data_IF_142706027385
#
_entry.id   IF_142706027385
#
_cell.length_a   1.000
_cell.length_b   1.000
_cell.length_c   1.000
_cell.angle_alpha   90.00
_cell.angle_beta   90.00
_cell.angle_gamma   90.00
#
_symmetry.space_group_name_H-M   'P 1'
#
loop_
_entity.id
_entity.type
_entity.pdbx_description
1 polymer ?
#
# COMPACT_ATOMS: atom_id res chain seq x y z
N UNK A 1 9.95 13.52 -17.29
CA UNK A 1 10.57 12.31 -17.96
C UNK A 1 10.04 12.43 -19.98
N UNK A 2 10.98 13.27 -20.76
CA UNK A 2 11.23 12.93 -22.07
C UNK A 2 12.23 14.01 -22.63
N UNK A 3 13.49 13.36 -23.18
CA UNK A 3 13.82 13.44 -24.33
C UNK A 3 15.01 12.93 -24.93
N UNK A 4 15.60 11.96 -25.27
CA UNK A 4 15.33 11.57 -26.44
C UNK A 4 15.59 9.49 -26.42
N UNK A 5 14.56 9.75 -27.26
CA UNK A 5 14.08 7.99 -27.54
C UNK A 5 13.32 6.90 -26.43
N UNK A 6 12.15 7.78 -25.96
CA UNK A 6 11.35 7.26 -25.27
C UNK A 6 11.34 6.27 -23.88
N UNK A 7 12.39 6.45 -23.62
CA UNK A 7 13.50 5.46 -22.38
C UNK A 7 12.93 6.45 -21.14
N UNK A 8 13.15 5.68 -19.92
CA UNK A 8 12.87 6.31 -19.04
C UNK A 8 13.79 6.90 -18.11
N UNK A 9 14.41 7.52 -18.08
CA UNK A 9 15.50 8.61 -17.32
C UNK A 9 14.89 8.87 -15.53
N UNK A 10 15.88 8.66 -14.90
CA UNK A 10 15.94 9.04 -13.20
C UNK A 10 16.55 10.37 -13.22
N UNK A 11 15.45 11.33 -12.98
CA UNK A 11 16.00 12.78 -12.30
C UNK A 11 15.44 13.41 -11.62
N UNK A 12 16.16 14.52 -11.04
CA UNK A 12 15.13 15.69 -10.07
C UNK A 12 13.84 16.08 -10.74
N UNK A 13 13.11 16.20 -10.02
CA UNK A 13 11.96 17.18 -11.15
C UNK A 13 12.02 18.25 -10.54
N UNK A 14 13.06 18.58 -9.83
CA UNK A 14 12.91 20.56 -9.13
C UNK A 14 13.85 20.97 -10.12
N UNK A 15 14.12 20.61 -11.04
CA UNK A 15 14.94 21.64 -12.35
C UNK A 15 13.41 21.34 -13.51
N UNK A 16 13.54 22.73 -13.98
CA UNK A 16 12.53 22.90 -15.09
C UNK A 16 12.75 22.05 -16.30
N UNK A 17 12.02 21.65 -16.56
CA UNK A 17 12.12 20.78 -18.21
C UNK A 17 11.21 20.83 -19.20
N UNK A 18 11.39 20.56 -20.12
CA UNK A 18 10.00 20.81 -21.10
C UNK A 18 9.41 19.61 -21.30
N UNK A 19 9.24 18.96 -20.33
CA UNK A 19 8.26 17.64 -20.41
C UNK A 19 7.32 17.38 -19.23
N UNK A 20 6.88 16.76 -18.91
CA UNK A 20 5.64 16.24 -17.70
C UNK A 20 7.35 15.06 -16.51
N UNK A 21 7.22 16.04 -15.47
CA UNK A 21 8.02 15.05 -14.85
C UNK A 21 7.19 14.93 -13.13
N UNK A 22 6.94 13.51 -13.22
CA UNK A 22 6.49 13.46 -12.26
C UNK A 22 7.03 13.15 -10.81
N UNK A 23 7.11 13.89 -9.98
CA UNK A 23 7.75 13.13 -8.51
C UNK A 23 7.08 12.36 -7.92
N UNK A 24 7.30 10.81 -7.40
CA UNK A 24 6.64 10.06 -6.87
C UNK A 24 6.13 10.54 -5.73
N UNK A 25 4.83 10.10 -5.40
CA UNK A 25 3.62 10.89 -4.68
C UNK A 25 4.42 10.27 -2.92
N UNK A 26 5.18 9.35 -3.02
CA UNK A 26 5.89 8.87 -2.06
C UNK A 26 7.32 8.36 -2.08
N UNK A 27 8.04 8.81 -1.44
CA UNK A 27 9.42 8.19 -1.48
C UNK A 27 9.29 7.25 -0.17
N UNK A 28 9.44 5.82 -0.88
CA UNK A 28 9.70 4.56 -0.04
C UNK A 28 11.58 4.44 0.03
N UNK A 29 11.78 5.33 1.47
CA UNK A 29 12.72 4.43 1.55
C UNK A 29 13.27 2.49 1.65
N UNK A 30 13.92 2.31 1.23
CA UNK A 30 14.26 1.03 0.66
C UNK A 30 14.87 0.07 2.59
N UNK A 31 15.22 1.26 3.27
CA UNK A 31 15.93 0.91 4.26
C UNK A 31 15.76 0.44 5.68
N UNK A 32 14.40 -0.02 5.73
CA UNK A 32 13.61 -0.03 7.13
C UNK A 32 12.83 -0.68 7.39
N UNK A 33 12.22 -1.81 6.77
CA UNK A 33 11.11 -2.74 6.99
C UNK A 33 11.00 -4.25 6.52
N UNK A 34 11.32 -4.92 7.68
CA UNK A 34 11.76 -6.19 7.55
C UNK A 34 10.78 -7.14 6.41
N UNK A 35 11.16 -8.10 5.74
CA UNK A 35 10.22 -8.79 4.73
C UNK A 35 9.71 -9.67 5.72
N UNK A 36 8.45 -9.78 6.34
CA UNK A 36 7.83 -10.57 7.11
C UNK A 36 6.68 -10.35 6.96
N UNK A 37 5.52 -11.37 7.54
CA UNK A 37 4.16 -11.27 8.35
C UNK A 37 4.46 -10.13 9.31
N UNK A 38 3.02 -9.06 9.98
CA UNK A 38 3.41 -8.55 10.78
C UNK A 38 3.61 -9.20 11.56
N UNK A 39 4.56 -8.49 12.47
CA UNK A 39 4.86 -8.74 13.70
C UNK A 39 4.23 -7.88 14.79
N UNK A 40 3.35 -6.84 14.54
CA UNK A 40 2.91 -5.89 15.51
C UNK A 40 1.90 -5.88 15.92
N UNK A 41 1.53 -6.33 17.39
CA UNK A 41 0.55 -6.57 17.88
C UNK A 41 -0.82 -4.97 17.87
N UNK A 42 0.33 -3.70 17.34
CA UNK A 42 -0.60 -2.50 17.21
C UNK A 42 -0.69 -1.56 16.37
N UNK A 43 -1.32 -1.12 15.84
CA UNK A 43 -0.90 -0.03 14.49
C UNK A 43 -1.91 1.01 14.86
N UNK A 44 -1.07 2.10 15.11
CA UNK A 44 -0.91 3.50 15.36
C UNK A 44 -1.39 4.41 14.07
N UNK A 45 -2.53 5.16 14.12
CA UNK A 45 -2.52 6.05 13.12
C UNK A 45 -1.62 7.04 12.83
N UNK A 46 -0.87 6.66 11.11
CA UNK A 46 -0.27 7.50 10.66
C UNK A 46 0.68 6.26 10.13
N UNK A 47 1.23 4.72 10.93
CA UNK A 47 1.83 4.25 10.35
C UNK A 47 1.90 3.62 8.82
N UNK A 48 3.03 3.47 8.47
CA UNK A 48 3.22 3.00 7.24
C UNK A 48 2.80 1.64 6.97
N UNK A 49 2.12 0.59 6.09
CA UNK A 49 2.08 -0.63 6.39
C UNK A 49 2.38 -1.07 4.84
N UNK A 50 2.73 -2.03 4.84
CA UNK A 50 3.96 -3.05 3.63
C UNK A 50 3.66 -3.77 3.49
N UNK A 51 3.34 -4.59 2.62
CA UNK A 51 3.27 -5.87 2.10
C UNK A 51 4.47 -6.53 2.33
N UNK A 52 4.17 -7.80 2.74
CA UNK A 52 5.04 -9.36 3.47
C UNK A 52 6.79 -9.17 2.47
N UNK A 53 6.22 -9.17 1.36
CA UNK A 53 7.53 -9.42 0.89
C UNK A 53 8.42 -8.00 0.31
N UNK A 54 7.94 -6.73 0.44
CA UNK A 54 8.34 -5.97 0.30
C UNK A 54 9.74 -5.28 0.67
N UNK A 55 10.64 -4.64 0.03
CA UNK A 55 10.58 -4.11 -1.25
C UNK A 55 10.50 -4.84 -2.28
N UNK A 56 10.72 -6.33 -1.81
CA UNK A 56 11.13 -7.55 -3.23
C UNK A 56 9.73 -7.86 -3.35
N UNK A 57 9.47 -8.71 -4.55
CA UNK A 57 8.36 -9.02 -5.04
C UNK A 57 8.24 -10.68 -5.15
N UNK A 58 8.88 -11.57 -4.25
CA UNK A 58 9.12 -12.57 -4.24
C UNK A 58 8.83 -13.37 -3.31
N UNK A 59 7.83 -14.49 -3.32
CA UNK A 59 7.15 -15.08 -2.05
C UNK A 59 5.89 -15.23 -1.95
N UNK A 60 5.16 -16.05 -1.63
CA UNK A 60 3.74 -16.70 -1.40
C UNK A 60 4.07 -16.61 0.10
N UNK A 61 2.90 -14.89 0.21
CA UNK A 61 2.96 -14.64 1.36
C UNK A 61 1.10 -14.58 2.09
N UNK A 62 1.22 -15.67 2.94
CA UNK A 62 -0.44 -15.52 3.24
C UNK A 62 -0.52 -14.54 5.15
N UNK A 63 0.04 -13.70 5.06
CA UNK A 63 -0.32 -12.66 6.27
C UNK A 63 -2.00 -11.82 6.23
N UNK A 64 -1.56 -11.60 7.63
CA UNK A 64 -3.26 -11.18 7.79
C UNK A 64 -2.80 -9.88 8.96
N UNK A 65 -2.70 -8.56 8.50
CA UNK A 65 -3.14 -7.51 9.27
C UNK A 65 -4.46 -7.13 10.03
N UNK A 66 -3.86 -7.01 11.69
CA UNK A 66 -5.31 -6.79 12.17
C UNK A 66 -5.11 -5.33 12.93
N UNK A 67 -6.15 -4.70 12.86
CA UNK A 67 -6.55 -2.89 12.69
C UNK A 67 -7.42 -3.25 14.14
N UNK A 68 -7.26 -2.97 15.40
CA UNK A 68 -7.99 -2.78 16.55
C UNK A 68 -8.05 -1.63 17.01
N UNK A 69 -9.12 -0.91 17.36
CA UNK A 69 -9.84 0.18 18.14
C UNK A 69 -9.79 0.10 19.08
N UNK A 70 -9.55 0.10 20.77
CA UNK A 70 -10.23 0.36 21.91
C UNK A 70 -11.55 1.29 22.10
N UNK A 71 -11.11 2.42 21.76
CA UNK A 71 -12.29 3.16 21.81
C UNK A 71 -13.59 3.14 20.95
N UNK A 72 -14.30 3.12 21.36
CA UNK A 72 -16.04 2.22 20.38
C UNK A 72 -16.49 3.68 20.08
N UNK A 73 -16.13 5.02 20.21
CA UNK A 73 -16.18 5.97 19.33
C UNK A 73 -15.77 6.54 18.05
N UNK A 74 -14.43 5.67 17.76
CA UNK A 74 -13.39 5.61 16.69
C UNK A 74 -13.45 4.79 15.58
N UNK A 75 -13.45 4.68 14.63
CA UNK A 75 -13.13 3.96 13.47
C UNK A 75 -12.20 3.97 12.83
N UNK A 76 -11.65 3.06 11.63
CA UNK A 76 -10.69 2.71 11.15
C UNK A 76 -10.69 3.23 9.94
N UNK A 77 -9.56 3.76 9.17
CA UNK A 77 -9.50 4.22 8.25
C UNK A 77 -8.01 3.58 7.46
N UNK A 78 -8.46 3.15 6.09
CA UNK A 78 -6.69 2.46 5.85
C UNK A 78 -6.59 3.28 4.76
N UNK A 79 -5.76 3.85 3.90
CA UNK A 79 -5.32 4.69 2.52
C UNK A 79 -4.49 3.70 1.99
N UNK A 80 -5.26 3.39 0.57
CA UNK A 80 -4.19 2.86 0.09
C UNK A 80 -3.10 3.25 -0.91
N UNK A 81 -1.79 4.03 -0.66
CA UNK A 81 -1.36 4.80 -1.68
C UNK A 81 -0.96 4.66 -2.59
N UNK A 82 -0.21 2.54 -2.83
CA UNK A 82 0.42 1.97 -3.93
C UNK A 82 -0.18 0.92 -3.85
N UNK A 83 -0.25 0.27 -5.40
CA UNK A 83 -0.74 -1.02 -4.94
C UNK A 83 -0.33 -1.98 -6.88
N UNK A 84 0.63 -2.96 -6.03
CA UNK A 84 0.86 -4.24 -7.33
C UNK A 84 0.74 -5.40 -6.96
N UNK A 85 0.11 -6.31 -7.62
CA UNK A 85 0.29 -7.56 -7.66
C UNK A 85 0.10 -8.87 -8.63
N UNK A 86 -0.14 -9.77 -8.53
CA UNK A 86 -0.23 -10.71 -9.51
C UNK A 86 -1.77 -10.77 -9.57
N UNK A 87 -2.00 -10.36 -11.02
CA UNK A 87 -3.78 -10.13 -10.91
C UNK A 87 -4.20 -11.68 -11.51
N UNK A 88 -3.35 -13.32 -11.49
CA UNK A 88 -4.17 -14.21 -11.47
C UNK A 88 -4.42 -14.75 -10.05
N UNK A 89 -3.81 -14.22 -9.16
CA UNK A 89 -3.71 -15.10 -8.15
C UNK A 89 -3.48 -14.15 -6.71
N UNK A 90 -3.13 -13.37 -6.84
CA UNK A 90 -2.34 -12.51 -5.33
C UNK A 90 -4.07 -11.72 -5.17
N UNK A 91 -4.46 -11.50 -4.05
CA UNK A 91 -5.67 -10.25 -3.66
C UNK A 91 -4.96 -9.49 -2.44
N UNK A 92 -5.46 -8.38 -2.11
CA UNK A 92 -5.70 -7.39 -0.66
C UNK A 92 -6.96 -7.43 -0.78
N UNK A 93 -7.23 -8.24 0.30
CA UNK A 93 -9.02 -8.02 0.75
C UNK A 93 -8.78 -7.43 1.94
N UNK A 94 -9.66 -6.59 2.40
CA UNK A 94 -9.77 -5.84 3.32
C UNK A 94 -11.53 -6.11 4.03
N UNK A 95 -11.62 -7.06 5.40
CA UNK A 95 -12.81 -7.39 5.73
C UNK A 95 -13.18 -6.23 7.18
N UNK A 96 -14.38 -6.74 7.24
CA UNK A 96 -14.74 -6.14 9.07
C UNK A 96 -15.40 -7.22 9.97
N UNK A 97 -14.35 -6.75 10.90
CA UNK A 97 -14.23 -7.75 12.06
C UNK A 97 -12.91 -8.44 12.16
N UNK A 98 -13.02 -9.53 13.26
CA UNK A 98 -12.67 -10.56 13.38
C UNK A 98 -12.12 -11.57 12.84
N UNK A 99 -11.32 -12.51 11.73
CA UNK A 99 -11.34 -13.92 11.40
C UNK A 99 -12.51 -13.81 10.62
N UNK A 100 -12.15 -13.60 8.72
CA UNK A 100 -12.95 -13.83 7.96
C UNK A 100 -14.24 -13.63 7.92
N UNK A 101 -14.52 -12.01 8.37
CA UNK A 101 -15.85 -11.48 8.38
C UNK A 101 -15.91 -10.94 7.12
N UNK A 102 -17.28 -9.75 7.35
CA UNK A 102 -17.56 -9.26 5.93
C UNK A 102 -17.04 -8.55 5.03
N UNK A 103 -16.45 -9.11 3.57
CA UNK A 103 -15.78 -8.17 3.09
C UNK A 103 -15.76 -6.92 2.20
N UNK A 104 -15.48 -5.75 2.69
CA UNK A 104 -15.55 -4.53 2.34
C UNK A 104 -14.86 -4.22 0.93
N UNK A 105 -13.66 -4.66 0.69
CA UNK A 105 -12.98 -4.59 -0.63
C UNK A 105 -12.01 -5.30 -0.76
N UNK A 106 -12.04 -5.76 -1.93
CA UNK A 106 -10.97 -6.71 -2.68
C UNK A 106 -10.05 -5.78 -3.93
N UNK A 107 -8.72 -6.07 -3.85
CA UNK A 107 -7.99 -5.38 -4.90
C UNK A 107 -6.99 -6.97 -5.73
N UNK A 108 -7.00 -6.36 -6.94
CA UNK A 108 -6.13 -7.49 -7.49
C UNK A 108 -5.60 -6.53 -8.84
N UNK A 109 -4.11 -7.21 -9.07
CA UNK A 109 -3.73 -6.48 -10.30
C UNK A 109 -2.82 -5.27 -9.83
N UNK A 110 -2.49 -4.75 -10.56
CA UNK A 110 -1.72 -2.94 -10.93
C UNK A 110 -3.18 -1.90 -10.88
N UNK A 111 -2.93 -1.12 -9.65
CA UNK A 111 -3.39 0.17 -9.30
C UNK A 111 -2.53 1.29 -9.48
N UNK A 112 -0.99 0.81 -9.46
CA UNK A 112 0.05 1.95 -9.22
C UNK A 112 -0.19 2.92 -8.08
N UNK A 113 0.43 4.63 -8.53
CA UNK A 113 -0.28 5.51 -7.15
C UNK A 113 -1.27 5.56 -7.05
N UNK A 114 -2.20 5.61 -6.16
CA UNK A 114 -3.29 6.31 -5.51
C UNK A 114 -3.70 6.36 -4.18
N UNK A 115 -5.11 6.74 -4.35
CA UNK A 115 -5.63 7.43 -2.60
C UNK A 115 -6.83 6.97 -2.63
N UNK A 116 -6.69 5.44 -2.46
CA UNK A 116 -8.03 4.69 -2.40
C UNK A 116 -8.51 4.37 -1.10
N UNK A 117 -9.66 5.08 -0.35
CA UNK A 117 -9.49 4.95 1.44
C UNK A 117 -10.56 3.89 1.15
N UNK A 118 -10.36 3.10 2.19
CA UNK A 118 -10.88 2.02 2.93
C UNK A 118 -10.84 2.39 4.40
N UNK A 119 -12.67 2.48 4.98
CA UNK A 119 -13.02 2.94 6.41
C UNK A 119 -14.39 1.64 7.08
N UNK A 120 -13.75 1.49 7.98
CA UNK A 120 -14.72 0.04 8.97
C UNK A 120 -15.87 1.33 8.63
N UNK A 121 -17.12 0.23 9.07
CA UNK A 121 -18.10 0.12 8.95
C UNK A 121 -18.93 0.56 10.71
N UNK A 122 -18.25 -0.54 11.43
CA UNK A 122 -18.48 -0.68 12.62
C UNK A 122 -17.49 -0.25 13.38
N UNK A 123 -18.06 0.47 14.75
CA UNK A 123 -17.19 0.66 15.74
C UNK A 123 -16.35 0.00 16.95
#
# INVERSE_FOLDING_TARGET
MVVFSGQWMNMQCDVAVPYICMKPAVVFDNNSVPAGCPDDDEYLPGDEIFAPTWPQATGPAFCEYVFMVHDATKKVQVELLFFESNNCCDTLTFYEGMFAGAVIKSFKGYLGYTSTVVKSSSN
#
